data_IF_201036064767
#
_entry.id   IF_201036064767
#
_cell.length_a   1.000
_cell.length_b   1.000
_cell.length_c   1.000
_cell.angle_alpha   90.00
_cell.angle_beta   90.00
_cell.angle_gamma   90.00
#
_symmetry.space_group_name_H-M   'P 1'
#
loop_
_entity.id
_entity.type
_entity.pdbx_description
1 polymer ?
#
# COMPACT_ATOMS: atom_id res chain seq x y z
N UNK A 1 -26.41 17.35 7.50
CA UNK A 1 -24.81 17.72 6.85
C UNK A 1 -25.52 18.41 5.32
N UNK A 2 -24.94 20.01 5.30
CA UNK A 2 -25.53 20.31 3.82
C UNK A 2 -25.07 19.71 2.67
N UNK A 3 -25.51 19.55 1.62
CA UNK A 3 -25.67 19.34 0.37
C UNK A 3 -24.26 19.66 -0.29
N UNK A 4 -23.63 21.09 -0.03
CA UNK A 4 -21.73 20.91 -0.03
C UNK A 4 -21.11 20.20 0.45
N UNK A 5 -21.11 19.64 1.88
CA UNK A 5 -20.23 19.33 2.83
C UNK A 5 -20.17 17.78 2.40
N UNK A 6 -21.25 17.31 1.55
CA UNK A 6 -21.56 16.11 0.83
C UNK A 6 -20.67 15.71 0.00
N UNK A 7 -20.81 16.69 -1.00
CA UNK A 7 -20.17 17.21 -2.53
C UNK A 7 -18.50 16.97 -2.73
N UNK A 8 -17.99 18.15 -1.12
CA UNK A 8 -16.50 17.84 -1.11
C UNK A 8 -15.95 16.77 0.05
N UNK A 9 -17.00 16.10 0.07
CA UNK A 9 -16.35 14.70 0.81
C UNK A 9 -16.18 13.95 -0.53
N UNK A 10 -16.72 13.39 -0.80
CA UNK A 10 -16.69 12.56 -2.19
C UNK A 10 -16.08 13.00 -2.95
N UNK A 11 -15.41 14.11 -3.49
CA UNK A 11 -14.72 14.69 -4.20
C UNK A 11 -12.88 14.04 -3.45
N UNK A 12 -13.03 14.55 -1.83
CA UNK A 12 -11.67 14.17 -1.39
C UNK A 12 -11.37 12.56 -1.20
N UNK A 13 -12.85 12.16 -1.38
CA UNK A 13 -12.88 10.20 -1.46
C UNK A 13 -12.26 10.02 -2.34
N UNK A 14 -12.34 10.15 -3.88
CA UNK A 14 -12.37 9.99 -5.40
C UNK A 14 -10.37 10.44 -5.14
N UNK A 15 -9.70 11.40 -4.49
CA UNK A 15 -8.57 11.83 -4.85
C UNK A 15 -7.95 10.68 -3.41
N UNK A 16 -8.75 10.34 -2.23
CA UNK A 16 -7.80 9.28 -1.81
C UNK A 16 -8.13 8.03 -2.89
N UNK A 17 -8.58 7.52 -3.45
CA UNK A 17 -8.68 6.36 -3.90
C UNK A 17 -7.97 6.61 -5.46
N UNK A 18 -7.84 7.47 -6.15
CA UNK A 18 -7.11 7.98 -6.77
C UNK A 18 -5.29 7.61 -6.51
N UNK A 19 -5.07 7.93 -5.38
CA UNK A 19 -3.72 7.64 -4.90
C UNK A 19 -3.62 6.80 -4.23
N UNK A 20 -4.45 5.87 -4.02
CA UNK A 20 -4.61 4.26 -3.79
C UNK A 20 -4.46 4.03 -4.78
N UNK A 21 -4.57 3.52 -5.70
CA UNK A 21 -4.03 3.34 -7.23
C UNK A 21 -3.12 3.70 -7.41
N UNK A 22 -2.48 4.69 -7.56
CA UNK A 22 -0.93 4.95 -7.81
C UNK A 22 -0.08 4.25 -7.00
N UNK A 23 -0.32 4.43 -5.52
CA UNK A 23 0.41 3.53 -4.42
C UNK A 23 0.15 2.46 -4.92
N UNK A 24 -0.40 1.23 -5.45
CA UNK A 24 -0.47 0.23 -5.49
C UNK A 24 0.12 -0.17 -6.67
N UNK A 25 0.50 0.42 -7.84
CA UNK A 25 1.47 0.56 -8.86
C UNK A 25 2.48 0.77 -8.32
N UNK A 26 2.93 1.55 -7.73
CA UNK A 26 4.32 1.64 -6.86
C UNK A 26 4.21 0.23 -6.32
N UNK A 27 3.74 -0.23 -5.16
CA UNK A 27 4.37 -1.11 -4.30
C UNK A 27 4.34 -2.51 -5.57
N UNK A 28 3.62 -2.53 -6.20
CA UNK A 28 3.49 -3.75 -7.66
C UNK A 28 5.64 -3.71 -8.41
N UNK A 29 5.43 -2.41 -8.54
CA UNK A 29 7.04 -2.27 -9.22
C UNK A 29 8.29 -2.71 -8.50
N UNK A 30 7.90 -2.43 -7.15
CA UNK A 30 8.85 -2.78 -5.71
C UNK A 30 8.74 -4.69 -6.29
N UNK A 31 7.66 -4.90 -6.24
CA UNK A 31 7.87 -6.92 -6.63
C UNK A 31 8.61 -7.24 -7.85
N UNK A 32 8.20 -6.03 -8.92
CA UNK A 32 8.82 -6.39 -10.51
C UNK A 32 10.36 -6.08 -10.04
N UNK A 33 10.57 -5.26 -9.34
CA UNK A 33 12.43 -5.01 -8.90
C UNK A 33 12.83 -5.76 -8.60
N UNK A 34 12.69 -7.10 -7.73
CA UNK A 34 12.94 -7.97 -6.87
C UNK A 34 13.22 -9.07 -8.16
N UNK A 35 13.15 -9.10 -8.93
CA UNK A 35 13.17 -10.41 -10.21
C UNK A 35 14.21 -9.20 -11.10
N UNK A 36 14.41 -8.23 -10.95
CA UNK A 36 15.48 -7.64 -11.94
C UNK A 36 16.71 -7.52 -11.11
N UNK A 37 16.84 -7.38 -9.98
CA UNK A 37 18.04 -7.61 -8.87
C UNK A 37 18.27 -9.04 -9.03
N UNK A 38 17.44 -10.09 -8.69
CA UNK A 38 17.62 -11.25 -9.00
C UNK A 38 18.76 -11.70 -10.36
N UNK A 39 18.04 -10.82 -11.62
CA UNK A 39 18.52 -11.46 -12.82
C UNK A 39 20.36 -10.87 -13.03
N UNK A 40 20.30 -10.22 -11.94
CA UNK A 40 21.63 -8.93 -12.57
C UNK A 40 21.74 -7.83 -13.19
N UNK A 41 20.20 -8.10 -14.09
CA UNK A 41 19.36 -7.11 -15.12
C UNK A 41 19.79 -5.76 -13.94
N UNK A 42 19.42 -5.07 -12.67
CA UNK A 42 19.37 -4.25 -12.39
C UNK A 42 20.71 -3.03 -12.44
N UNK A 43 20.48 -2.18 -12.23
CA UNK A 43 21.34 -0.42 -11.87
C UNK A 43 22.52 -1.32 -11.13
N UNK A 44 23.61 -0.89 -11.01
CA UNK A 44 24.63 -0.98 -10.81
C UNK A 44 25.07 -0.80 -8.76
N UNK A 45 23.83 -0.12 -8.05
CA UNK A 45 23.54 0.42 -7.34
C UNK A 45 21.99 -0.04 -6.57
N UNK A 46 21.19 -0.61 -7.29
CA UNK A 46 19.88 -1.55 -6.67
C UNK A 46 20.35 -2.56 -6.09
N UNK A 47 19.73 -2.51 -4.88
CA UNK A 47 19.97 -3.55 -4.18
C UNK A 47 18.84 -4.22 -3.16
N UNK A 48 18.55 -5.50 -2.83
CA UNK A 48 17.82 -5.32 -1.73
C UNK A 48 17.18 -4.45 -0.65
N UNK A 49 18.35 -4.26 0.00
CA UNK A 49 18.70 -3.15 1.26
C UNK A 49 18.10 -1.91 0.69
N UNK A 50 18.43 -1.30 -0.38
CA UNK A 50 18.26 -0.28 -0.80
C UNK A 50 16.41 -0.15 -1.34
N UNK A 51 16.36 -1.50 -2.38
CA UNK A 51 14.90 -1.41 -2.93
C UNK A 51 13.97 -1.55 -1.26
N UNK A 52 14.35 -2.32 -0.22
CA UNK A 52 13.39 -2.22 1.42
C UNK A 52 13.48 -0.74 1.50
N UNK A 53 14.33 -0.28 1.59
CA UNK A 53 14.34 1.05 2.19
C UNK A 53 13.56 2.33 1.51
N UNK A 54 13.46 2.04 0.52
CA UNK A 54 12.11 3.13 -0.81
C UNK A 54 10.80 2.39 -0.39
N UNK A 55 11.06 1.19 -0.10
CA UNK A 55 9.08 0.56 -0.29
C UNK A 55 8.93 0.85 1.48
N UNK A 56 9.76 0.81 2.24
CA UNK A 56 9.65 1.32 3.77
C UNK A 56 8.59 2.97 3.67
N UNK A 57 9.89 3.80 3.01
CA UNK A 57 9.70 5.18 2.95
C UNK A 57 8.58 5.55 1.87
N UNK A 58 8.15 5.03 1.07
CA UNK A 58 6.74 5.28 0.71
C UNK A 58 5.97 4.31 1.25
N UNK A 59 5.63 3.36 2.28
CA UNK A 59 4.82 2.75 2.56
C UNK A 59 4.50 4.28 4.03
N UNK A 60 5.49 4.62 4.60
CA UNK A 60 5.18 5.54 5.25
C UNK A 60 4.72 6.71 4.98
N UNK A 61 4.80 7.66 3.79
CA UNK A 61 4.45 8.44 3.05
C UNK A 61 2.71 8.26 3.08
N UNK A 62 2.51 6.80 2.86
CA UNK A 62 1.16 6.53 2.54
C UNK A 62 -0.07 6.38 3.46
N UNK A 63 1.44 5.83 4.71
CA UNK A 63 0.30 5.96 6.05
C UNK A 63 0.05 7.41 5.81
N UNK A 64 0.75 8.15 6.23
CA UNK A 64 0.73 9.76 6.93
C UNK A 64 -0.63 10.42 6.03
N UNK A 65 -0.81 10.20 4.38
CA UNK A 65 -1.88 10.49 4.00
C UNK A 65 -3.20 9.87 4.13
N UNK A 66 -3.23 8.35 3.79
CA UNK A 66 -4.61 7.80 4.75
C UNK A 66 -5.08 8.29 5.74
N UNK A 67 -3.91 8.28 6.72
CA UNK A 67 -4.80 9.11 8.05
C UNK A 67 -5.03 10.43 8.30
N UNK A 68 -4.46 11.39 7.66
CA UNK A 68 -5.02 13.09 6.80
C UNK A 68 -6.61 12.83 6.89
N UNK A 69 -6.73 11.65 5.86
CA UNK A 69 -8.04 11.30 5.30
C UNK A 69 -8.87 10.73 6.68
N UNK A 70 -8.72 9.87 7.28
CA UNK A 70 -9.17 8.96 8.52
C UNK A 70 -9.35 10.21 9.61
N UNK A 71 -8.46 11.02 10.18
CA UNK A 71 -8.71 11.82 11.20
C UNK A 71 -9.57 12.82 10.59
N UNK A 72 -9.49 13.51 9.28
CA UNK A 72 -10.50 14.96 8.56
C UNK A 72 -11.95 14.66 8.66
N UNK A 73 -12.42 12.94 8.39
CA UNK A 73 -13.33 12.91 8.62
C UNK A 73 -14.15 11.67 9.69
N UNK A 74 -12.88 11.76 10.81
CA UNK A 74 -13.44 11.45 12.21
C UNK A 74 -13.61 9.45 12.21
N UNK A 75 -12.62 8.90 10.91
CA UNK A 75 -13.30 7.79 10.74
C UNK A 75 -11.98 6.40 11.57
N UNK A 76 -11.17 6.87 12.80
CA UNK A 76 -10.67 5.64 13.27
C UNK A 76 -10.91 4.97 14.02
N UNK A 77 -12.42 5.31 14.19
CA UNK A 77 -12.54 3.63 14.92
C UNK A 77 -14.06 2.96 13.68
N UNK A 78 -13.51 3.35 12.42
CA UNK A 78 -14.19 2.74 11.63
C UNK A 78 -13.76 1.68 10.90
N UNK A 79 -14.56 0.42 10.06
CA UNK A 79 -13.89 -0.53 9.11
C UNK A 79 -13.54 -0.08 8.28
N UNK A 80 -13.39 1.36 7.90
CA UNK A 80 -12.29 1.78 7.02
C UNK A 80 -11.15 1.93 7.15
N UNK A 81 -10.77 2.51 8.74
CA UNK A 81 -9.48 2.67 9.27
C UNK A 81 -8.88 1.11 9.53
N UNK A 82 -9.57 0.29 10.29
CA UNK A 82 -9.32 -1.36 10.19
C UNK A 82 -9.31 -2.10 8.57
N UNK A 83 -9.55 -2.40 7.62
CA UNK A 83 -8.90 -2.17 6.76
C UNK A 83 -7.74 -1.89 5.59
N UNK A 84 -7.88 -0.44 5.93
CA UNK A 84 -6.71 0.45 5.63
C UNK A 84 -5.52 0.18 6.69
N UNK A 85 -5.41 -0.38 7.79
CA UNK A 85 -4.49 -0.70 8.19
C UNK A 85 -3.92 -2.41 8.41
N UNK A 86 -4.91 -3.05 8.13
CA UNK A 86 -4.84 -4.33 7.61
C UNK A 86 -3.79 -4.41 6.51
N UNK A 87 -4.10 -4.18 5.25
CA UNK A 87 -3.69 -3.41 3.68
C UNK A 87 -2.07 -2.90 4.23
N UNK A 88 -1.79 -2.14 5.33
CA UNK A 88 -0.69 -1.33 5.85
C UNK A 88 0.28 -2.83 6.37
N UNK A 89 -0.35 -3.54 7.33
CA UNK A 89 0.52 -4.46 7.90
C UNK A 89 1.07 -5.53 6.91
N UNK A 90 0.00 -5.98 5.65
CA UNK A 90 0.07 -6.70 4.60
C UNK A 90 1.60 -6.30 4.06
N UNK A 91 1.52 -4.83 3.54
CA UNK A 91 2.56 -4.57 2.72
C UNK A 91 3.75 -4.37 3.85
N UNK A 92 3.49 -4.44 4.85
CA UNK A 92 4.96 -4.31 5.85
C UNK A 92 5.86 -5.74 6.05
N UNK A 93 4.69 -6.68 6.14
CA UNK A 93 5.16 -7.92 6.47
C UNK A 93 5.72 -8.40 4.82
N UNK A 94 4.90 -8.13 3.88
CA UNK A 94 5.91 -8.52 2.73
C UNK A 94 7.41 -8.42 1.79
N UNK A 95 8.05 -7.21 2.83
CA UNK A 95 9.44 -7.45 3.08
C UNK A 95 10.20 -8.80 3.45
N UNK A 96 9.79 -9.54 4.29
CA UNK A 96 9.72 -10.59 5.43
C UNK A 96 10.22 -11.95 3.97
N UNK A 97 10.03 -11.42 2.84
CA UNK A 97 10.74 -12.40 1.67
C UNK A 97 11.78 -12.03 1.18
N UNK A 98 12.29 -11.49 1.25
CA UNK A 98 13.78 -10.45 1.37
C UNK A 98 15.06 -10.78 2.48
N UNK A 99 15.74 -11.87 1.83
CA UNK A 99 16.62 -11.78 2.86
C UNK A 99 17.85 -10.94 2.53
N UNK A 100 18.14 -10.00 3.35
CA UNK A 100 18.97 -9.18 2.40
C UNK A 100 20.79 -9.72 3.04
N UNK A 101 20.89 -10.09 3.85
CA UNK A 101 22.03 -10.44 4.64
C UNK A 101 22.52 -11.58 3.85
N UNK A 102 21.94 -12.64 2.88
CA UNK A 102 22.14 -14.06 2.38
C UNK A 102 21.89 -13.40 0.53
N UNK A 103 21.10 -12.37 -0.08
CA UNK A 103 21.20 -11.51 -0.94
C UNK A 103 19.97 -12.52 -1.55
N UNK A 104 19.19 -13.33 -1.09
CA UNK A 104 17.97 -14.02 -1.25
C UNK A 104 16.80 -13.86 -1.31
N UNK A 105 15.98 -14.78 -2.03
CA UNK A 105 14.07 -14.41 -2.29
C UNK A 105 13.56 -15.80 -1.95
N UNK A 106 12.44 -15.61 -0.61
CA UNK A 106 11.77 -16.79 -0.56
C UNK A 106 10.04 -16.29 -1.45
N UNK A 107 10.71 -17.07 -2.27
CA UNK A 107 9.37 -17.33 -3.58
C UNK A 107 8.04 -17.04 -3.18
N UNK A 108 7.54 -18.36 -2.44
CA UNK A 108 6.57 -18.64 -1.54
C UNK A 108 6.22 -17.35 -0.76
N UNK A 109 6.76 -16.70 0.47
CA UNK A 109 6.38 -15.84 1.03
C UNK A 109 6.06 -14.84 0.11
N UNK A 110 6.84 -14.61 -0.97
CA UNK A 110 6.80 -13.48 -1.90
C UNK A 110 5.34 -13.65 -2.35
N UNK A 111 4.93 -14.42 -3.30
CA UNK A 111 3.47 -14.91 -3.72
C UNK A 111 2.40 -14.88 -2.77
N UNK A 112 2.57 -15.35 -1.82
CA UNK A 112 1.44 -15.22 -0.69
C UNK A 112 1.49 -14.01 -0.17
N UNK A 113 2.43 -13.05 -0.28
CA UNK A 113 2.24 -11.52 0.04
C UNK A 113 1.48 -10.54 -0.40
N UNK A 114 1.69 -10.77 -2.00
CA UNK A 114 1.09 -10.07 -3.25
C UNK A 114 -0.32 -10.92 -3.38
N UNK A 115 -0.57 -11.78 -3.22
CA UNK A 115 -1.90 -12.62 -2.95
C UNK A 115 -2.74 -11.46 -2.04
N UNK A 116 -2.51 -11.61 -0.49
CA UNK A 116 -2.87 -11.11 0.43
C UNK A 116 -3.34 -9.64 0.36
N UNK A 117 -1.93 -8.76 0.07
CA UNK A 117 -2.53 -7.22 -0.34
C UNK A 117 -3.27 -7.19 -1.42
N UNK A 118 -3.52 -8.17 -2.47
CA UNK A 118 -4.45 -7.79 -3.44
C UNK A 118 -5.76 -8.27 -2.62
N UNK A 119 -5.95 -9.04 -1.57
CA UNK A 119 -7.71 -9.41 -1.10
C UNK A 119 -7.74 -8.17 -0.10
N UNK A 120 -6.73 -7.55 0.64
CA UNK A 120 -6.63 -6.18 1.54
C UNK A 120 -6.88 -5.18 0.23
N UNK A 121 -6.82 -4.60 -0.59
CA UNK A 121 -6.90 -4.13 -1.31
C UNK A 121 -8.31 -3.52 -1.23
N UNK A 122 -8.52 -4.94 -1.89
CA UNK A 122 -10.35 -4.97 -2.41
C UNK A 122 -11.06 -5.03 -1.20
N UNK A 123 -10.77 -5.27 -0.32
CA UNK A 123 -12.03 -4.88 1.31
C UNK A 123 -11.44 -3.70 1.54
N UNK A 124 -10.32 -2.80 1.23
CA UNK A 124 -10.29 -1.40 1.32
C UNK A 124 -11.20 -0.99 0.45
N UNK A 125 -11.43 -1.01 -0.79
CA UNK A 125 -11.79 -0.22 -1.59
C UNK A 125 -13.38 -0.49 -1.55
N UNK A 126 -14.09 -1.51 -0.86
CA UNK A 126 -15.29 -1.57 -0.96
C UNK A 126 -15.57 -0.80 0.33
N UNK A 127 -14.76 -0.81 1.58
CA UNK A 127 -14.97 -0.42 2.79
C UNK A 127 -15.21 1.23 2.43
N UNK A 128 -14.54 1.72 1.68
CA UNK A 128 -15.04 3.04 1.01
C UNK A 128 -15.99 3.71 0.40
N UNK A 129 -16.12 2.58 -0.45
CA UNK A 129 -17.21 2.78 -1.68
C UNK A 129 -18.74 3.13 -0.93
N UNK A 130 -18.76 2.22 0.47
CA UNK A 130 -19.85 2.46 1.24
C UNK A 130 -20.25 4.19 2.05
N UNK A 131 -19.17 5.00 1.99
CA UNK A 131 -19.21 6.14 2.22
C UNK A 131 -19.35 6.91 1.19
N UNK A 132 -19.33 6.51 -0.44
CA UNK A 132 -20.03 7.52 -1.35
C UNK A 132 -21.50 7.10 -1.60
N UNK A 133 -21.62 6.31 -1.62
CA UNK A 133 -23.18 5.63 -2.19
C UNK A 133 -23.90 6.02 -0.73
#
# INVERSE_FOLDING_TARGET
MTAKTNKYRILETNVLLERFVTYNEVFTEYFKTIKIIERGEALRYETYARLTDNYISNIKRFIKLCNSYITKYNLENSMVAERMNNYFIDLINAIGCLDVKHNSIDYSRLENAKSRIRARQDEFVDSINILIN
#
